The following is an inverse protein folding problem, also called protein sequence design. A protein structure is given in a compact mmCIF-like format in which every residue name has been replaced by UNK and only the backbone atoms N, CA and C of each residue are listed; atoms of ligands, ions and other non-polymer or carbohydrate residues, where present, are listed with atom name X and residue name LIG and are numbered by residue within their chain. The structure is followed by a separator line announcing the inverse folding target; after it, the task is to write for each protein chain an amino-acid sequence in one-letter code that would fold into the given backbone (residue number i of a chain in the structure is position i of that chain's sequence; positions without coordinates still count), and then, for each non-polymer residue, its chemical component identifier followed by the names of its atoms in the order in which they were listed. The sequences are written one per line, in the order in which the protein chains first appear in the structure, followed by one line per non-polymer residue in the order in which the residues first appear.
data_IF_227646104519
#
_entry.id   IF_227646104519
#
_cell.length_a   1.000
_cell.length_b   1.000
_cell.length_c   1.000
_cell.angle_alpha   90.00
_cell.angle_beta   90.00
_cell.angle_gamma   90.00
#
_symmetry.space_group_name_H-M   'P 1'
#
loop_
_entity.id
_entity.type
_entity.pdbx_description
1 polymer ?
#
# COMPACT_ATOMS: atom_id res chain seq x y z
N UNK A 1 -7.50 13.61 -4.66
CA UNK A 1 -6.04 13.33 -4.65
C UNK A 1 -4.66 14.53 -4.71
N UNK A 2 -3.94 14.36 -3.69
CA UNK A 2 -3.10 14.92 -4.00
C UNK A 2 -1.39 14.38 -4.48
N UNK A 3 -0.56 14.63 -5.30
CA UNK A 3 0.29 14.17 -5.52
C UNK A 3 1.74 15.07 -5.62
N UNK A 4 2.93 15.03 -4.93
CA UNK A 4 3.86 15.88 -4.94
C UNK A 4 5.41 15.10 -4.48
N UNK A 5 6.70 15.86 -4.55
CA UNK A 5 7.84 15.19 -3.93
C UNK A 5 7.71 15.81 -2.77
N UNK A 6 8.18 14.49 -2.01
CA UNK A 6 8.88 15.60 -0.46
C UNK A 6 10.39 15.23 -0.80
N UNK A 7 11.33 14.67 -1.47
CA UNK A 7 12.62 14.40 -1.98
C UNK A 7 12.43 14.03 -3.53
N UNK A 8 14.12 14.04 -3.48
CA UNK A 8 14.29 14.42 -5.27
C UNK A 8 13.44 12.43 -6.10
N UNK A 9 13.44 11.53 -5.16
CA UNK A 9 12.89 10.45 -5.34
C UNK A 9 12.23 9.31 -4.16
N UNK A 10 11.44 10.47 -3.71
CA UNK A 10 10.49 10.27 -2.73
C UNK A 10 9.29 10.56 -2.95
N UNK A 11 8.50 10.04 -3.71
CA UNK A 11 6.15 10.68 -3.97
C UNK A 11 5.97 10.78 -2.40
N UNK A 12 5.07 11.85 -2.90
CA UNK A 12 4.01 11.96 -1.77
C UNK A 12 2.39 11.86 -2.25
N UNK A 13 1.94 10.73 -1.91
CA UNK A 13 0.82 10.46 -2.40
C UNK A 13 -0.04 10.20 -1.14
N UNK A 14 -1.46 12.09 -1.30
CA UNK A 14 -1.90 12.44 -0.35
C UNK A 14 -3.60 12.05 -0.85
N UNK A 15 -4.85 11.23 -0.09
CA UNK A 15 -5.61 11.24 -0.59
C UNK A 15 -6.35 12.49 0.14
N UNK A 16 -6.84 13.21 -0.81
CA UNK A 16 -7.31 14.47 -0.24
C UNK A 16 -9.35 14.73 -0.35
N UNK A 17 -10.05 14.18 0.56
CA UNK A 17 -10.96 14.70 0.37
C UNK A 17 -11.62 14.70 2.09
N UNK A 18 -10.80 16.06 3.26
CA UNK A 18 -10.80 15.76 4.26
C UNK A 18 -12.38 15.95 5.34
N UNK A 19 -12.88 16.60 4.07
CA UNK A 19 -14.41 17.21 4.89
C UNK A 19 -15.30 15.58 4.14
N UNK A 20 -15.01 14.42 4.02
CA UNK A 20 -15.32 12.74 4.13
C UNK A 20 -14.17 12.22 4.72
N UNK A 21 -13.45 12.06 5.60
CA UNK A 21 -12.57 11.61 6.09
C UNK A 21 -11.78 10.68 5.01
N UNK A 22 -11.41 11.34 3.75
CA UNK A 22 -11.34 10.62 2.62
C UNK A 22 -11.38 9.40 1.83
N UNK A 23 -13.19 9.29 2.12
CA UNK A 23 -13.84 8.02 1.48
C UNK A 23 -13.80 7.97 -0.07
N UNK A 24 -14.05 6.72 -0.50
CA UNK A 24 -13.61 6.65 -1.53
C UNK A 24 -14.95 6.82 -2.78
N UNK A 25 -14.83 7.65 -3.70
CA UNK A 25 -15.65 7.64 -4.87
C UNK A 25 -14.59 8.03 -5.72
N UNK A 26 -16.16 8.43 -7.13
CA UNK A 26 -15.13 7.95 -8.39
C UNK A 26 -13.59 9.14 -8.75
N UNK A 27 -14.23 10.26 -8.32
CA UNK A 27 -13.11 10.88 -8.40
C UNK A 27 -11.97 10.41 -7.26
N UNK A 28 -11.99 10.24 -6.34
CA UNK A 28 -10.63 9.36 -5.75
C UNK A 28 -10.43 7.81 -6.13
N UNK A 29 -11.17 7.53 -7.30
CA UNK A 29 -10.59 6.45 -7.83
C UNK A 29 -10.26 6.83 -9.07
N UNK A 30 -10.46 7.73 -10.08
CA UNK A 30 -9.57 8.24 -10.80
C UNK A 30 -8.20 9.11 -10.46
N UNK A 31 -8.60 9.31 -9.31
CA UNK A 31 -7.15 10.46 -9.34
C UNK A 31 -5.99 9.58 -8.91
N UNK A 32 -6.35 8.13 -7.85
CA UNK A 32 -5.70 7.07 -7.57
C UNK A 32 -4.80 6.04 -8.64
N UNK A 33 -6.09 6.27 -9.49
CA UNK A 33 -5.16 5.47 -11.30
C UNK A 33 -4.05 6.03 -12.23
N UNK A 34 -4.77 7.27 -11.55
CA UNK A 34 -3.52 8.61 -12.31
C UNK A 34 -2.23 8.83 -11.63
N UNK A 35 -2.04 8.38 -10.38
CA UNK A 35 -0.90 8.78 -9.50
C UNK A 35 0.00 7.46 -10.00
N UNK A 36 -0.94 6.30 -9.92
CA UNK A 36 -0.10 5.07 -9.92
C UNK A 36 0.30 4.94 -11.47
N UNK A 37 -0.30 5.73 -12.64
CA UNK A 37 0.71 5.88 -14.03
C UNK A 37 1.64 6.87 -13.58
N UNK A 38 1.70 7.59 -12.88
CA UNK A 38 2.98 8.69 -12.41
C UNK A 38 4.34 7.93 -11.90
N UNK A 39 3.74 7.13 -10.64
CA UNK A 39 4.56 6.24 -9.87
C UNK A 39 4.82 5.04 -10.81
N UNK A 40 4.42 4.42 -11.94
CA UNK A 40 4.81 3.55 -12.84
C UNK A 40 5.89 3.97 -14.03
N UNK A 41 6.03 5.38 -13.74
CA UNK A 41 6.91 6.09 -15.11
C UNK A 41 8.77 5.82 -14.72
N UNK A 42 8.78 5.08 -13.65
CA UNK A 42 10.48 5.04 -12.88
C UNK A 42 11.17 6.71 -12.39
N UNK A 43 10.38 7.40 -12.09
CA UNK A 43 11.30 8.99 -11.50
C UNK A 43 11.39 8.51 -10.14
N UNK A 44 10.47 7.79 -9.35
CA UNK A 44 10.40 7.51 -7.95
C UNK A 44 11.09 6.40 -7.42
N UNK A 45 11.23 6.08 -6.19
CA UNK A 45 12.56 5.16 -5.76
C UNK A 45 11.33 4.77 -4.43
N UNK A 46 10.38 5.10 -3.80
CA UNK A 46 9.45 5.23 -2.88
C UNK A 46 8.10 6.22 -3.07
N UNK A 47 7.41 5.59 -2.56
CA UNK A 47 5.68 6.49 -2.23
C UNK A 47 5.72 6.16 -0.76
N UNK A 48 5.07 7.43 0.00
CA UNK A 48 4.88 7.65 0.83
C UNK A 48 2.85 7.74 0.98
N UNK A 49 1.96 7.09 1.47
CA UNK A 49 0.37 7.26 1.19
C UNK A 49 0.21 7.57 2.45
N UNK A 50 -0.65 8.84 2.92
CA UNK A 50 -1.33 9.69 4.06
C UNK A 50 -2.90 9.99 3.38
N UNK A 51 -3.40 10.65 4.32
CA UNK A 51 -4.95 10.66 4.44
C UNK A 51 -4.53 12.69 4.34
N UNK A 52 -5.18 13.61 3.98
CA UNK A 52 -5.35 14.62 4.44
C UNK A 52 -6.32 15.19 5.20
N UNK A 53 -6.02 16.11 6.33
CA UNK A 53 -6.84 16.38 7.46
C UNK A 53 -6.58 14.92 8.74
N UNK A 54 -8.01 14.83 9.21
CA UNK A 54 -8.01 14.11 10.62
C UNK A 54 -8.19 12.60 10.26
N UNK A 55 -8.32 12.34 8.86
CA UNK A 55 -8.20 10.52 8.57
C UNK A 55 -7.26 10.23 7.61
N UNK A 56 -7.19 8.74 7.42
CA UNK A 56 -6.75 8.61 6.59
C UNK A 56 -7.43 8.08 5.27
N UNK A 57 -8.09 7.44 5.79
CA UNK A 57 -9.33 7.01 4.78
C UNK A 57 -10.71 5.81 5.52
N UNK A 58 -11.81 6.48 5.12
CA UNK A 58 -13.07 6.02 5.87
C UNK A 58 -13.81 4.78 5.03
N UNK A 59 -12.85 4.22 3.74
CA UNK A 59 -13.42 3.29 3.16
C UNK A 59 -14.77 4.22 1.96
N UNK A 60 -15.70 3.56 1.59
CA UNK A 60 -16.38 3.70 0.58
C UNK A 60 -17.60 5.11 0.83
N UNK A 61 -17.36 5.97 0.16
CA UNK A 61 -18.22 6.80 0.31
C UNK A 61 -20.01 6.15 0.27
N UNK A 62 -20.58 6.13 1.32
CA UNK A 62 -22.01 5.88 1.61
C UNK A 62 -23.06 7.01 1.48
N UNK A 63 -22.56 7.69 1.48
CA UNK A 63 -23.80 9.18 0.93
C UNK A 63 -24.04 9.10 -0.20
N UNK A 64 -24.20 8.59 -1.15
CA UNK A 64 -24.78 8.88 -2.13
C UNK A 64 -24.61 10.15 -2.90
N UNK A 65 -23.36 11.16 -2.54
CA UNK A 65 -23.50 12.28 -3.49
C UNK A 65 -21.85 12.04 -3.61
N UNK A 66 -21.08 11.41 -3.59
CA UNK A 66 -19.82 11.49 -4.24
C UNK A 66 -20.22 11.03 -5.59
N UNK A 67 -18.92 11.19 -6.48
CA UNK A 67 -18.52 11.73 -7.60
C UNK A 67 -19.09 9.61 -7.98
N UNK A 68 -20.12 9.15 -8.77
CA UNK A 68 -20.02 8.00 -9.84
C UNK A 68 -18.57 6.73 -9.66
N UNK A 69 -18.07 5.65 -9.63
CA UNK A 69 -17.49 4.87 -9.43
C UNK A 69 -17.08 4.73 -11.25
N UNK A 70 -17.76 4.46 -11.58
CA UNK A 70 -17.56 4.60 -13.55
C UNK A 70 -19.04 5.04 -14.05
N UNK A 71 -18.85 5.71 -15.27
CA UNK A 71 -19.76 6.52 -16.08
C UNK A 71 -20.46 5.60 -17.30
N UNK A 72 -21.36 4.61 -16.78
CA UNK A 72 -21.74 3.38 -17.57
C UNK A 72 -22.28 3.97 -18.73
N UNK A 73 -22.27 3.58 -20.07
CA UNK A 73 -23.51 3.92 -21.30
C UNK A 73 -24.88 3.92 -21.13
N UNK A 74 -25.79 4.55 -21.49
CA UNK A 74 -27.28 4.13 -21.48
C UNK A 74 -27.60 2.83 -21.31
N UNK A 75 -27.20 1.99 -21.91
CA UNK A 75 -27.74 0.89 -22.47
C UNK A 75 -27.15 -0.64 -21.78
N UNK A 76 -25.48 0.01 -20.38
CA UNK A 76 -25.24 -1.02 -19.79
C UNK A 76 -25.97 -1.60 -18.56
N UNK A 77 -26.25 -2.56 -18.34
CA UNK A 77 -27.44 -3.55 -17.44
C UNK A 77 -27.18 -3.11 -16.14
N UNK A 78 -27.58 -2.84 -15.39
CA UNK A 78 -27.20 -2.71 -13.81
C UNK A 78 -26.15 -3.34 -13.32
N UNK A 79 -26.17 -4.56 -13.25
CA UNK A 79 -25.98 -5.75 -12.96
C UNK A 79 -24.20 -5.24 -13.22
N UNK A 80 -23.85 -5.08 -14.65
CA UNK A 80 -22.93 -4.68 -15.40
C UNK A 80 -22.03 -3.74 -14.84
N UNK A 81 -23.09 -2.80 -14.70
CA UNK A 81 -22.64 -1.55 -14.01
C UNK A 81 -22.07 -1.69 -12.22
N UNK A 82 -22.47 -2.56 -11.81
CA UNK A 82 -21.53 -2.59 -10.47
C UNK A 82 -20.83 -3.37 -10.44
N UNK A 83 -21.13 -4.34 -11.65
CA UNK A 83 -19.78 -4.97 -11.50
C UNK A 83 -18.37 -4.56 -11.94
N UNK A 84 -18.58 -3.86 -12.78
CA UNK A 84 -17.41 -3.19 -13.47
C UNK A 84 -16.29 -2.06 -12.35
N UNK A 85 -17.89 -1.69 -12.04
CA UNK A 85 -17.20 0.00 -10.81
C UNK A 85 -16.70 -1.45 -9.63
N UNK A 86 -16.57 -2.40 -9.32
CA UNK A 86 -16.24 -3.68 -7.84
C UNK A 86 -14.89 -3.40 -9.20
N UNK A 87 -14.51 -4.19 -10.22
CA UNK A 87 -13.34 -4.26 -10.93
C UNK A 87 -12.22 -3.55 -10.82
N UNK A 88 -13.19 -2.09 -10.88
CA UNK A 88 -11.93 -1.15 -11.24
C UNK A 88 -12.31 -0.54 -10.23
N UNK A 89 -12.49 -0.18 -8.71
CA UNK A 89 -11.65 0.25 -7.57
C UNK A 89 -11.26 -0.74 -7.13
N UNK A 90 -11.38 -2.53 -7.45
CA UNK A 90 -10.54 -3.15 -6.57
C UNK A 90 -8.69 -3.40 -7.22
N UNK A 91 -9.15 -2.97 -8.87
CA UNK A 91 -7.84 -3.03 -9.55
C UNK A 91 -6.68 -1.88 -9.08
N UNK A 92 -7.53 -1.13 -8.18
CA UNK A 92 -6.37 -0.16 -7.45
C UNK A 92 -5.40 -0.63 -6.52
N UNK A 93 -5.97 -1.83 -5.81
CA UNK A 93 -5.16 -2.16 -4.75
C UNK A 93 -4.29 -3.13 -5.51
N UNK A 94 -4.42 -4.10 -6.36
CA UNK A 94 -3.75 -4.72 -7.32
C UNK A 94 -2.71 -4.05 -7.99
N UNK A 95 -2.86 -3.09 -8.32
CA UNK A 95 -1.53 -1.56 -9.12
C UNK A 95 -0.43 -1.50 -7.62
N UNK A 96 -1.37 -1.17 -6.72
CA UNK A 96 -0.53 -0.70 -5.38
C UNK A 96 0.35 -1.99 -5.27
N UNK A 97 -0.01 -2.74 -4.92
CA UNK A 97 0.72 -4.13 -4.88
C UNK A 97 2.17 -4.48 -5.70
N UNK A 98 1.45 -4.64 -6.82
CA UNK A 98 2.60 -4.43 -7.93
C UNK A 98 3.40 -3.45 -8.32
N UNK A 99 3.34 -2.67 -8.22
CA UNK A 99 4.29 -1.51 -8.23
C UNK A 99 5.48 -1.85 -7.72
N UNK A 100 6.50 -1.57 -9.11
CA UNK A 100 7.85 -1.51 -9.34
C UNK A 100 8.83 -1.36 -7.37
N UNK A 101 8.25 -0.10 -6.89
CA UNK A 101 8.58 0.76 -5.76
C UNK A 101 7.80 0.62 -4.64
N UNK A 102 8.40 0.42 -3.35
CA UNK A 102 7.76 0.32 -2.45
C UNK A 102 6.91 1.87 -1.76
N UNK A 103 5.52 1.58 -0.79
CA UNK A 103 4.84 2.25 -0.61
C UNK A 103 4.72 2.15 0.89
N UNK A 104 4.76 3.41 1.39
CA UNK A 104 4.59 3.40 2.75
C UNK A 104 3.30 4.01 3.24
N UNK A 105 2.59 3.32 4.19
CA UNK A 105 1.42 4.19 4.56
C UNK A 105 1.58 4.47 5.65
N UNK A 106 1.20 5.81 5.72
CA UNK A 106 1.39 6.94 6.81
C UNK A 106 0.13 6.83 7.22
N UNK A 107 -0.41 6.53 8.30
CA UNK A 107 -1.63 6.48 8.80
C UNK A 107 -2.24 7.11 9.82
N UNK A 108 -2.72 8.66 9.51
CA UNK A 108 -2.45 9.33 10.15
C UNK A 108 -4.18 9.09 11.12
N UNK A 109 -4.66 8.71 10.83
CA UNK A 109 -6.28 8.65 11.57
C UNK A 109 -6.73 7.56 11.05
N UNK A 110 -8.51 7.10 10.87
CA UNK A 110 -9.56 6.42 10.78
C UNK A 110 -8.89 5.90 9.33
N UNK A 111 -8.80 4.41 9.08
CA UNK A 111 -8.28 3.57 7.90
C UNK A 111 -9.24 2.43 7.82
N UNK A 112 -10.30 2.20 7.71
CA UNK A 112 -11.78 0.95 7.80
C UNK A 112 -12.24 0.90 6.10
N UNK A 113 -12.67 -0.20 6.05
CA UNK A 113 -12.97 -0.81 4.62
C UNK A 113 -11.67 -0.48 3.82
N UNK A 114 -12.17 0.17 2.68
CA UNK A 114 -11.07 0.47 1.90
C UNK A 114 -10.08 1.06 2.15
N UNK A 115 -10.05 1.75 3.02
CA UNK A 115 -8.89 2.59 4.02
C UNK A 115 -8.44 1.38 4.42
N UNK A 116 -8.75 0.27 5.24
CA UNK A 116 -7.79 -0.42 5.38
C UNK A 116 -7.12 -1.12 4.43
N UNK A 117 -7.66 -1.73 3.64
CA UNK A 117 -7.16 -2.30 2.14
C UNK A 117 -6.19 -1.36 2.02
N UNK A 118 -5.72 -0.46 1.68
CA UNK A 118 -5.02 0.80 1.46
C UNK A 118 -3.57 0.55 2.56
N UNK A 119 -4.07 0.11 3.58
CA UNK A 119 -2.87 -0.07 4.53
C UNK A 119 -2.15 -1.49 4.01
N UNK A 120 -3.06 -2.05 3.81
CA UNK A 120 -3.04 -3.49 3.57
C UNK A 120 -2.23 -3.87 2.32
N UNK A 121 -2.10 -3.35 1.47
CA UNK A 121 -1.53 -3.16 0.47
C UNK A 121 -0.27 -2.69 0.02
N UNK A 122 -0.32 -1.72 0.87
CA UNK A 122 1.40 -0.85 1.20
C UNK A 122 2.36 -2.05 2.16
N UNK A 123 3.79 -2.09 1.62
CA UNK A 123 4.40 -2.74 2.09
C UNK A 123 4.86 -2.17 3.22
N UNK A 124 4.90 -1.28 3.90
CA UNK A 124 4.89 -0.63 5.47
C UNK A 124 4.18 0.31 5.81
N UNK A 125 3.58 0.11 6.92
CA UNK A 125 2.47 0.71 7.63
C UNK A 125 3.40 1.21 9.04
N UNK A 126 3.26 2.84 9.03
CA UNK A 126 3.81 3.54 10.14
C UNK A 126 2.07 4.29 10.67
N UNK A 127 1.67 4.31 11.80
CA UNK A 127 0.70 4.68 12.35
C UNK A 127 0.70 5.58 13.79
N UNK A 128 0.08 7.23 13.30
CA UNK A 128 -0.30 7.76 14.28
C UNK A 128 -1.06 6.87 15.36
N UNK A 129 -0.63 7.46 17.09
CA UNK A 129 -1.49 6.97 17.97
C UNK A 129 -2.82 7.09 17.91
N UNK A 130 -3.55 8.36 17.25
CA UNK A 130 -4.70 8.34 16.63
C UNK A 130 -5.01 7.52 16.23
N UNK A 131 -4.32 6.93 14.90
CA UNK A 131 -5.38 5.63 13.73
C UNK A 131 -5.90 4.96 14.54
N UNK A 132 -7.00 4.32 13.58
CA UNK A 132 -8.31 3.49 13.76
C UNK A 132 -8.14 2.15 12.52
N UNK A 133 -7.72 1.23 13.13
CA UNK A 133 -8.34 0.32 11.79
C UNK A 133 -9.45 -0.78 11.94
N UNK A 134 -9.93 -0.97 10.91
CA UNK A 134 -11.21 -2.03 10.90
C UNK A 134 -11.41 -2.64 9.34
N UNK A 135 -12.38 -3.44 9.35
CA UNK A 135 -12.46 -4.45 8.49
C UNK A 135 -14.07 -4.00 8.45
N UNK A 136 -14.48 -2.72 8.17
CA UNK A 136 -16.08 -2.37 8.19
C UNK A 136 -16.94 -2.71 7.18
N UNK A 137 -16.36 -3.68 6.01
CA UNK A 137 -17.41 -3.81 5.51
C UNK A 137 -18.69 -4.42 6.15
N UNK A 138 -18.44 -5.48 6.77
CA UNK A 138 -19.50 -6.55 7.32
C UNK A 138 -20.88 -5.40 8.23
N UNK A 139 -20.21 -4.14 8.40
CA UNK A 139 -20.96 -3.20 9.49
C UNK A 139 -22.20 -2.49 8.02
N UNK A 140 -21.13 -2.39 6.73
CA UNK A 140 -22.07 -1.72 6.22
C UNK A 140 -22.56 -2.80 5.40
N UNK A 141 -23.03 -3.80 5.87
CA UNK A 141 -24.17 -4.69 5.10
C UNK A 141 -23.32 -5.50 4.09
N UNK A 142 -22.05 -5.53 3.57
CA UNK A 142 -21.40 -6.58 2.65
C UNK A 142 -20.19 -7.59 3.34
N UNK A 143 -19.68 -8.07 2.43
CA UNK A 143 -18.70 -9.20 3.10
C UNK A 143 -17.79 -8.39 3.50
N UNK A 144 -16.75 -9.38 3.93
CA UNK A 144 -15.25 -8.76 4.53
C UNK A 144 -14.55 -8.79 3.62
N UNK A 145 -14.98 -9.99 2.54
CA UNK A 145 -13.93 -10.02 1.05
C UNK A 145 -13.84 -9.42 0.65
N UNK A 146 -13.23 -8.43 0.84
CA UNK A 146 -12.93 -7.69 -0.52
C UNK A 146 -11.55 -6.34 -0.85
N UNK A 147 -11.38 -5.72 -1.40
CA UNK A 147 -10.27 -5.46 -2.16
C UNK A 147 -8.87 -5.79 -1.63
N UNK A 148 -8.44 -7.09 -1.51
CA UNK A 148 -7.23 -7.87 -1.17
C UNK A 148 -7.72 -8.14 0.20
N UNK A 149 -8.36 -7.74 1.48
CA UNK A 149 -8.97 -7.74 2.35
C UNK A 149 -8.13 -9.10 3.43
N UNK A 150 -9.13 -9.96 2.73
CA UNK A 150 -8.78 -11.48 2.94
C UNK A 150 -8.05 -12.10 2.57
N UNK A 151 -7.45 -12.15 1.97
CA UNK A 151 -5.83 -12.58 1.22
C UNK A 151 -4.79 -11.95 2.14
N UNK A 152 -4.84 -10.55 2.21
CA UNK A 152 -3.64 -9.74 3.18
C UNK A 152 -3.40 -9.69 4.71
N UNK A 153 -4.51 -9.61 5.00
CA UNK A 153 -4.66 -9.69 6.26
C UNK A 153 -4.46 -11.18 6.99
N UNK A 154 -4.34 -12.15 6.48
CA UNK A 154 -4.45 -13.39 7.54
C UNK A 154 -2.50 -13.58 7.61
N UNK A 155 -2.01 -13.11 6.35
CA UNK A 155 -0.78 -13.18 6.22
C UNK A 155 0.14 -12.34 7.11
N UNK A 156 -0.27 -10.70 7.47
CA UNK A 156 -0.11 -10.08 7.93
C UNK A 156 -0.04 -10.39 9.54
N UNK A 157 -1.75 -10.67 10.26
CA UNK A 157 -1.60 -10.34 11.14
C UNK A 157 -2.10 -11.53 11.85
N UNK A 158 -1.82 -13.25 11.19
CA UNK A 158 -2.42 -14.50 11.24
C UNK A 158 -3.89 -14.13 11.59
N UNK A 159 -4.29 -15.61 10.66
CA UNK A 159 -5.70 -16.74 10.28
C UNK A 159 -6.92 -16.21 11.53
N UNK A 160 -6.18 -16.31 12.73
CA UNK A 160 -7.37 -16.19 14.11
C UNK A 160 -7.73 -14.90 14.47
N UNK A 161 -6.56 -13.79 14.36
CA UNK A 161 -6.75 -12.55 14.48
C UNK A 161 -7.36 -11.80 13.58
N UNK A 162 -7.47 -11.85 12.08
CA UNK A 162 -7.94 -11.78 10.82
C UNK A 162 -9.47 -12.17 10.85
N UNK A 163 -10.02 -13.54 11.33
CA UNK A 163 -11.01 -13.88 11.09
C UNK A 163 -12.18 -13.11 12.32
N UNK A 164 -11.04 -13.50 13.84
CA UNK A 164 -11.94 -12.19 14.57
C UNK A 164 -12.21 -10.96 14.18
N UNK A 165 -11.51 -10.21 13.34
CA UNK A 165 -11.89 -8.53 13.03
C UNK A 165 -12.86 -8.47 11.76
N UNK A 166 -12.61 -9.54 10.91
CA UNK A 166 -13.39 -9.56 9.42
C UNK A 166 -14.73 -10.22 9.71
N UNK A 167 -14.61 -10.73 10.61
CA UNK A 167 -16.29 -11.27 10.91
C UNK A 167 -16.94 -10.40 12.13
N UNK A 168 -16.67 -9.64 13.12
CA UNK A 168 -16.88 -8.63 14.29
C UNK A 168 -17.32 -7.24 12.62
N UNK A 169 -15.88 -7.10 12.34
CA UNK A 169 -15.83 -5.35 11.86
C UNK A 169 -15.94 -4.77 13.00
N UNK A 170 -15.01 -5.35 13.78
CA UNK A 170 -14.69 -4.15 15.05
C UNK A 170 -13.41 -2.92 14.99
N UNK A 171 -13.51 -2.06 15.21
CA UNK A 171 -12.63 -1.27 15.35
C UNK A 171 -11.32 -1.26 16.42
N UNK A 172 -10.20 -1.32 15.60
CA UNK A 172 -8.88 -1.44 16.67
C UNK A 172 -7.97 -0.23 16.90
N UNK A 173 -7.80 0.40 18.01
CA UNK A 173 -6.95 1.65 18.07
C UNK A 173 -5.35 0.69 17.14
N UNK A 174 -4.25 2.16 17.46
CA UNK A 174 -3.34 2.37 17.07
C UNK A 174 -1.91 0.97 18.02
N UNK A 175 -2.94 0.77 19.16
CA UNK A 175 -1.68 0.16 20.58
C UNK A 175 -2.11 -1.38 19.87
N UNK A 176 -3.34 -1.58 19.74
CA UNK A 176 -3.08 -2.97 18.99
C UNK A 176 -2.86 -3.38 18.35
N UNK A 177 -3.02 -2.30 17.06
CA UNK A 177 -2.54 -2.73 15.53
C UNK A 177 -1.21 -3.05 15.50
N UNK A 178 -0.50 -2.00 16.40
CA UNK A 178 0.74 -2.35 16.53
C UNK A 178 1.55 -4.05 17.96
N UNK A 179 0.58 -3.92 18.71
CA UNK A 179 0.62 -5.37 18.79
C UNK A 179 0.17 -7.08 18.45
N UNK A 180 -0.62 -6.50 17.06
CA UNK A 180 -0.49 -7.79 16.34
C UNK A 180 -0.11 -7.66 15.16
N UNK A 181 0.78 -6.71 14.99
CA UNK A 181 1.53 -6.93 13.83
C UNK A 181 1.18 -6.16 12.97
N UNK A 182 -0.16 -5.93 12.67
CA UNK A 182 -0.74 -4.83 11.53
C UNK A 182 -0.45 -3.45 11.42
N UNK A 183 0.59 -3.13 11.94
CA UNK A 183 1.63 -1.51 12.12
C UNK A 183 2.75 -1.80 12.12
N UNK A 184 3.87 -1.59 11.47
CA UNK A 184 5.86 -1.61 11.93
C UNK A 184 5.51 -0.59 12.86
N UNK A 185 4.89 0.35 13.34
CA UNK A 185 5.79 1.49 14.03
C UNK A 185 4.79 2.57 14.71
N UNK A 186 3.98 2.92 15.76
CA UNK A 186 3.45 3.65 16.39
C UNK A 186 3.86 5.00 16.89
N UNK A 187 3.43 6.13 16.65
CA UNK A 187 4.02 7.64 16.65
C UNK A 187 3.35 8.51 17.08
N UNK A 188 3.62 9.82 17.80
CA UNK A 188 2.89 10.51 18.34
C UNK A 188 2.52 11.61 16.71
N UNK A 189 0.87 12.11 16.68
CA UNK A 189 1.00 12.54 14.87
C UNK A 189 2.22 13.37 14.32
N UNK A 190 2.46 14.34 15.19
CA UNK A 190 3.51 15.28 14.68
C UNK A 190 5.33 14.61 13.71
N UNK A 191 5.05 13.30 14.49
CA UNK A 191 6.09 12.77 14.62
C UNK A 191 5.56 11.41 13.16
N UNK A 192 4.70 11.67 12.34
CA UNK A 192 4.27 11.09 11.54
C UNK A 192 5.15 10.70 10.46
N UNK A 193 5.24 11.71 9.95
CA UNK A 193 5.61 11.91 8.23
C UNK A 193 7.35 11.42 8.22
N UNK A 194 7.67 11.90 9.71
CA UNK A 194 9.28 11.93 10.04
C UNK A 194 9.76 10.50 9.89
N UNK A 195 8.73 9.62 10.82
CA UNK A 195 8.93 8.22 10.70
C UNK A 195 8.74 7.68 9.44
N UNK A 196 7.71 7.50 9.03
CA UNK A 196 7.60 7.25 7.47
C UNK A 196 8.28 7.45 6.45
N UNK A 197 9.03 9.18 5.99
CA UNK A 197 10.18 9.69 5.43
C UNK A 197 11.58 8.30 6.12
N UNK A 198 11.75 8.57 7.02
CA UNK A 198 13.23 8.00 7.59
C UNK A 198 12.68 6.21 6.77
N UNK A 199 11.71 5.58 7.20
CA UNK A 199 11.28 4.20 6.42
C UNK A 199 11.86 4.21 5.25
N UNK A 200 11.24 5.50 4.18
CA UNK A 200 11.54 5.24 2.63
C UNK A 200 12.61 5.77 2.68
N UNK A 201 13.58 6.59 3.36
CA UNK A 201 15.05 6.65 3.50
C UNK A 201 16.07 5.55 3.29
N UNK A 202 15.75 5.27 4.34
CA UNK A 202 16.28 2.99 4.24
C UNK A 202 16.26 2.35 3.55
N UNK A 203 15.26 2.76 2.67
CA UNK A 203 14.69 2.07 1.61
C UNK A 203 15.41 2.28 0.54
N UNK A 204 15.47 3.47 -0.18
CA UNK A 204 15.73 4.04 -1.50
C UNK A 204 17.53 4.29 -1.38
N UNK A 205 17.60 4.02 -0.09
CA UNK A 205 19.27 4.68 0.00
C UNK A 205 20.38 2.66 -0.52
N UNK A 206 19.51 1.97 -0.77
CA UNK A 206 19.79 0.65 -1.80
C UNK A 206 19.44 0.66 -2.78
N UNK A 207 20.23 -0.45 -3.64
CA UNK A 207 20.15 -0.22 -5.18
C UNK A 207 18.37 -0.76 -5.75
N UNK A 208 17.77 0.16 -6.31
CA UNK A 208 16.45 0.33 -7.07
C UNK A 208 15.93 -1.63 -7.83
N UNK A 209 17.05 -2.00 -8.46
CA UNK A 209 17.04 -3.46 -8.78
C UNK A 209 16.56 -4.37 -8.00
N UNK A 210 17.52 -4.15 -6.76
CA UNK A 210 17.47 -4.99 -5.64
C UNK A 210 16.28 -4.79 -5.14
N UNK A 211 15.65 -3.61 -4.65
CA UNK A 211 14.42 -3.22 -3.87
C UNK A 211 13.27 -3.85 -4.50
N UNK A 212 13.07 -3.21 -6.33
CA UNK A 212 11.92 -3.74 -7.08
C UNK A 212 12.09 -5.62 -7.06
N UNK A 213 13.59 -6.15 -6.84
CA UNK A 213 13.19 -7.87 -6.95
C UNK A 213 13.06 -8.15 -5.47
N UNK A 214 13.01 -7.85 -4.63
CA UNK A 214 12.95 -8.23 -3.45
C UNK A 214 11.14 -7.98 -2.76
N UNK A 215 10.64 -6.66 -3.60
CA UNK A 215 9.21 -6.81 -3.26
C UNK A 215 8.29 -7.71 -3.89
N UNK A 216 8.99 -8.09 -5.37
CA UNK A 216 7.65 -8.75 -6.00
C UNK A 216 8.25 -10.08 -6.23
N UNK A 217 9.17 -10.60 -5.71
CA UNK A 217 10.04 -12.16 -5.62
C UNK A 217 9.02 -12.36 -4.07
N UNK A 218 9.51 -11.23 -2.89
CA UNK A 218 8.84 -11.99 -1.37
C UNK A 218 7.09 -12.21 -1.53
N UNK A 219 6.59 -10.96 -2.34
CA UNK A 219 4.61 -11.36 -2.96
C UNK A 219 5.03 -12.99 -3.68
N UNK A 220 5.58 -13.10 -4.32
CA UNK A 220 5.57 -14.56 -4.88
C UNK A 220 5.85 -15.46 -3.90
N UNK A 221 7.01 -15.54 -3.00
CA UNK A 221 7.69 -16.10 -2.28
C UNK A 221 6.52 -16.65 -1.43
N UNK A 222 5.27 -15.76 -0.98
CA UNK A 222 4.59 -15.85 0.27
C UNK A 222 2.92 -16.58 -0.46
N UNK A 223 3.28 -17.07 -1.38
CA UNK A 223 2.13 -17.67 -2.15
C UNK A 223 2.89 -19.12 -2.91
N UNK A 224 4.06 -19.33 -2.66
CA UNK A 224 5.00 -20.21 -3.34
C UNK A 224 4.00 -21.83 -2.17
N UNK A 225 3.99 -22.86 -3.36
CA UNK A 225 3.96 -24.35 -2.66
C UNK A 225 4.37 -24.84 -1.93
N UNK A 226 5.83 -24.16 -1.69
CA UNK A 226 6.99 -24.94 -1.35
C UNK A 226 8.09 -24.35 -1.25
N UNK A 227 8.64 -24.65 0.07
CA UNK A 227 9.88 -24.01 0.34
C UNK A 227 11.15 -24.07 -1.24
N UNK A 228 11.44 -25.56 -1.61
CA UNK A 228 11.28 -25.65 -2.97
C UNK A 228 11.04 -24.43 -4.11
N UNK A 229 9.65 -24.51 -4.27
CA UNK A 229 9.52 -23.60 -5.16
C UNK A 229 10.21 -21.88 -4.49
N UNK A 230 9.73 -21.55 -3.49
CA UNK A 230 10.64 -20.39 -3.28
C UNK A 230 11.94 -19.98 -3.57
N UNK A 231 12.65 -21.27 -3.39
CA UNK A 231 13.96 -20.81 -3.53
C UNK A 231 14.74 -21.33 -5.40
N UNK A 232 13.96 -21.67 -6.49
CA UNK A 232 13.93 -21.89 -7.26
C UNK A 232 13.65 -20.33 -7.85
N UNK A 233 12.58 -19.21 -7.42
CA UNK A 233 11.83 -18.18 -7.91
C UNK A 233 13.63 -16.91 -7.59
N UNK A 234 13.85 -17.31 -5.96
CA UNK A 234 15.10 -16.59 -5.55
C UNK A 234 16.64 -17.13 -6.23
N UNK A 235 16.55 -18.00 -6.74
CA UNK A 235 17.85 -18.83 -7.71
C UNK A 235 17.79 -17.67 -8.52
N UNK A 236 16.69 -17.63 -9.86
CA UNK A 236 16.76 -17.03 -11.00
C UNK A 236 16.77 -15.32 -10.53
N UNK A 237 16.23 -14.45 -9.45
CA UNK A 237 16.52 -13.48 -8.54
C UNK A 237 17.50 -13.13 -8.43
N UNK A 238 18.41 -13.89 -8.11
CA UNK A 238 19.99 -13.79 -7.55
C UNK A 238 20.60 -13.55 -8.67
N UNK A 239 20.78 -14.44 -10.11
CA UNK A 239 21.57 -14.10 -11.01
C UNK A 239 21.16 -13.49 -11.75
N UNK A 240 19.78 -13.04 -11.86
CA UNK A 240 19.65 -11.84 -12.86
C UNK A 240 20.32 -10.17 -12.22
N UNK A 241 20.36 -10.69 -10.49
CA UNK A 241 20.69 -9.45 -9.89
C UNK A 241 22.29 -9.52 -10.43
N UNK A 242 22.67 -10.16 -10.53
CA UNK A 242 24.76 -10.49 -10.92
C UNK A 242 24.78 -9.65 -12.62
N UNK A 243 23.76 -9.25 -13.15
CA UNK A 243 24.12 -8.95 -14.26
C UNK A 243 23.44 -7.40 -14.61
N UNK A 244 23.78 -6.71 -13.11
CA UNK A 244 23.80 -5.40 -12.84
C UNK A 244 25.09 -5.14 -12.50
N UNK A 245 25.20 -3.73 -12.56
CA UNK A 245 26.80 -3.41 -11.53
C UNK A 245 26.81 -3.43 -10.76
N UNK A 246 25.79 -3.22 -9.77
CA UNK A 246 25.56 -3.15 -7.97
C UNK A 246 26.53 -4.00 -7.36
N UNK A 247 26.28 -5.41 -7.24
CA UNK A 247 26.96 -6.52 -7.00
C UNK A 247 28.75 -5.25 -6.85
N UNK A 248 29.17 -5.19 -7.90
CA UNK A 248 30.56 -4.86 -8.12
C UNK A 248 30.64 -3.38 -7.28
N UNK A 249 29.49 -2.81 -7.58
CA UNK A 249 29.19 -0.96 -6.73
C UNK A 249 29.26 -1.39 -5.36
N UNK A 250 28.86 -2.42 -4.94
CA UNK A 250 29.37 -2.62 -3.54
C UNK A 250 30.06 -2.99 -2.77
N UNK A 251 30.76 -3.88 -3.15
CA UNK A 251 32.25 -4.96 -2.94
C UNK A 251 32.41 -3.35 -2.91
N UNK A 252 32.93 -2.74 -4.30
CA UNK A 252 34.12 -2.06 -4.09
C UNK A 252 34.10 -0.32 -3.29
N UNK A 253 32.72 0.24 -3.06
CA UNK A 253 32.20 0.93 -2.44
C UNK A 253 32.59 0.60 -0.55
N UNK A 254 32.32 -1.11 0.11
CA UNK A 254 32.71 -1.27 1.10
C UNK A 254 34.02 -1.32 0.90
N UNK A 255 35.37 -1.49 0.06
CA UNK A 255 37.01 -1.19 -0.18
C UNK A 255 36.91 -0.15 0.28
N UNK A 256 36.60 0.95 -0.46
CA UNK A 256 36.91 1.59 -0.55
C UNK A 256 36.35 2.90 0.82
N UNK A 257 35.50 2.32 1.32
CA UNK A 257 34.64 2.88 2.89
C UNK A 257 33.96 3.94 2.33
N UNK A 258 33.29 3.87 1.21
CA UNK A 258 32.38 5.37 0.90
C UNK A 258 30.82 4.91 0.73
N UNK A 259 29.77 5.25 0.44
CA UNK A 259 28.72 4.73 -0.15
C UNK A 259 29.04 5.05 -1.44
N UNK A 260 27.89 3.90 -1.65
CA UNK A 260 27.54 2.80 -3.19
C UNK A 260 27.02 4.10 -3.98
N UNK A 261 27.07 3.83 -4.97
CA UNK A 261 26.48 4.93 -6.29
C UNK A 261 25.91 3.93 -7.63
N UNK A 262 24.60 3.50 -6.45
CA UNK A 262 23.77 2.42 -7.30
C UNK A 262 23.32 2.63 -9.18
N UNK A 263 23.08 1.89 -9.90
CA UNK A 263 22.92 2.19 -11.48
C UNK A 263 21.60 2.24 -11.49
N UNK A 264 20.85 3.61 -12.42
CA UNK A 264 19.71 3.83 -12.42
C UNK A 264 18.46 2.49 -12.61
N UNK A 265 17.60 2.53 -12.25
CA UNK A 265 16.69 0.92 -12.52
C UNK A 265 16.25 1.50 -14.49
#
# INVERSE_FOLDING_TARGET
MEFGTLEDDIALVTLNRPERLNAIDGSLIDGVHHTLDLLGGGEFRAAILTGAGRGFCAGADLSGTGEPWTKPKRTTPPFKVNYDSQVRLADLFTRIYELPIPVIAAVNGVAVGGGLAFTLVSDVRVASEQARFGSAFIKAGFSSMDMGTSYLLPKIVGAGVARELMLSGRIIDAAEAYRIHLVHEVVAADDLMPAALRVARSITENNAYGVWQTKIGLNAALDAPSLRHAIEIENRTQILSGFTNNPVEAATAHMEKRAPKWDPL
#
